data_IF_931941683103
#
_entry.id   IF_931941683103
#
_cell.length_a   1.000
_cell.length_b   1.000
_cell.length_c   1.000
_cell.angle_alpha   90.00
_cell.angle_beta   90.00
_cell.angle_gamma   90.00
#
_symmetry.space_group_name_H-M   'P 1'
#
loop_
_entity.id
_entity.type
_entity.pdbx_description
1 polymer ?
#
# COMPACT_ATOMS: atom_id res chain seq x y z
N UNK A 1 19.27 -27.51 10.70
CA UNK A 1 18.42 -27.23 9.40
C UNK A 1 17.24 -27.56 10.16
N UNK A 2 16.11 -26.26 10.54
CA UNK A 2 15.43 -26.42 12.04
C UNK A 2 13.85 -27.30 11.06
N UNK A 3 13.60 -28.09 12.01
CA UNK A 3 12.44 -29.05 11.50
C UNK A 3 11.19 -28.06 11.88
N UNK A 4 10.79 -26.76 11.28
CA UNK A 4 9.93 -25.86 11.47
C UNK A 4 9.33 -25.81 10.22
N UNK A 5 10.58 -26.01 9.11
CA UNK A 5 9.72 -25.87 8.18
C UNK A 5 8.58 -26.57 7.11
N UNK A 6 8.62 -27.80 7.90
CA UNK A 6 7.98 -28.93 7.14
C UNK A 6 6.46 -29.19 7.56
N UNK A 7 5.47 -28.51 9.10
CA UNK A 7 4.07 -28.58 9.05
C UNK A 7 3.94 -27.11 8.77
N UNK A 8 4.54 -25.96 8.56
CA UNK A 8 4.40 -24.42 8.07
C UNK A 8 3.84 -24.52 6.53
N UNK A 9 5.01 -25.61 5.64
CA UNK A 9 4.25 -26.07 4.35
C UNK A 9 3.63 -26.67 3.92
N UNK A 10 3.04 -27.85 5.09
CA UNK A 10 2.07 -28.52 4.78
C UNK A 10 0.88 -28.27 4.80
N UNK A 11 0.37 -27.02 6.33
CA UNK A 11 -0.14 -25.69 6.29
C UNK A 11 -0.61 -24.65 4.74
N UNK A 12 0.36 -24.38 4.56
CA UNK A 12 0.17 -23.67 3.01
C UNK A 12 -0.50 -24.47 2.10
N UNK A 13 0.28 -25.52 1.83
CA UNK A 13 -0.22 -26.10 0.52
C UNK A 13 -1.79 -26.64 0.74
N UNK A 14 -1.96 -27.14 1.98
CA UNK A 14 -3.60 -27.44 2.71
C UNK A 14 -4.48 -26.29 2.18
N UNK A 15 -4.02 -25.18 2.94
CA UNK A 15 -4.99 -23.83 2.54
C UNK A 15 -5.14 -23.48 0.79
N UNK A 16 -3.77 -23.68 -0.01
CA UNK A 16 -4.02 -23.31 -1.12
C UNK A 16 -5.00 -24.50 -2.11
N UNK A 17 -4.50 -25.70 -1.82
CA UNK A 17 -5.43 -26.94 -2.71
C UNK A 17 -6.81 -26.67 -2.41
N UNK A 18 -7.42 -25.76 -1.02
CA UNK A 18 -8.49 -25.83 -1.13
C UNK A 18 -9.05 -24.47 -1.48
N UNK A 19 -8.67 -23.44 -1.23
CA UNK A 19 -8.81 -22.09 -1.60
C UNK A 19 -8.50 -21.83 -3.11
N UNK A 20 -7.45 -22.23 -3.40
CA UNK A 20 -6.76 -21.87 -4.69
C UNK A 20 -6.37 -20.09 -4.77
N UNK A 21 -5.48 -19.79 -6.26
CA UNK A 21 -5.02 -18.28 -6.01
C UNK A 21 -6.22 -17.61 -5.63
N UNK A 22 -6.14 -16.51 -4.73
CA UNK A 22 -7.10 -16.42 -4.53
C UNK A 22 -6.83 -14.68 -4.82
N UNK A 23 -5.74 -14.14 -5.03
CA UNK A 23 -5.53 -12.93 -5.88
C UNK A 23 -6.40 -11.53 -5.26
N UNK A 24 -6.17 -12.10 -3.60
CA UNK A 24 -6.45 -11.06 -2.71
C UNK A 24 -6.08 -9.42 -2.39
N UNK A 25 -5.50 -9.16 -3.33
CA UNK A 25 -4.62 -7.42 -4.16
C UNK A 25 -4.60 -7.64 -5.27
N UNK A 26 -5.79 -7.17 -6.19
CA UNK A 26 -5.88 -7.26 -7.54
C UNK A 26 -5.03 -5.27 -7.61
N UNK A 27 -4.37 -4.86 -8.87
CA UNK A 27 -4.17 -4.18 -8.69
C UNK A 27 -2.84 -3.96 -10.21
N UNK A 28 -3.18 -2.88 -10.79
CA UNK A 28 -2.83 -2.92 -11.90
C UNK A 28 -1.25 -2.63 -11.95
N UNK A 29 -0.78 -1.81 -10.95
CA UNK A 29 0.56 -1.42 -10.98
C UNK A 29 0.91 -1.62 -9.10
N UNK A 30 2.69 -1.68 -8.86
CA UNK A 30 3.03 -1.48 -7.66
C UNK A 30 2.60 -0.42 -6.91
N UNK A 31 2.69 0.70 -7.14
CA UNK A 31 1.90 1.81 -6.38
C UNK A 31 0.55 1.80 -6.16
N UNK A 32 -0.73 1.22 -7.25
CA UNK A 32 -1.67 0.99 -6.60
C UNK A 32 -1.39 0.24 -5.90
N UNK A 33 -0.66 -0.83 -5.43
CA UNK A 33 -0.67 -2.23 -4.53
C UNK A 33 0.02 -0.94 -3.24
N UNK A 34 0.93 -0.41 -3.09
CA UNK A 34 1.36 0.66 -1.88
C UNK A 34 -0.01 1.31 -1.38
N UNK A 35 -0.63 2.04 -2.51
CA UNK A 35 -1.85 2.88 -1.61
C UNK A 35 -2.60 1.99 -1.30
N UNK A 36 -2.78 0.93 -1.67
CA UNK A 36 -4.24 -0.12 -1.04
C UNK A 36 -3.37 -0.41 0.46
N UNK A 37 -2.31 -0.48 0.61
CA UNK A 37 -1.64 -1.06 1.75
C UNK A 37 -1.63 -0.13 2.78
N UNK A 38 -1.79 1.09 2.36
CA UNK A 38 -1.83 2.30 3.32
C UNK A 38 -3.37 2.11 3.54
N UNK A 39 -4.06 2.37 2.76
CA UNK A 39 -5.65 2.51 2.62
C UNK A 39 -6.31 0.94 3.24
N UNK A 40 -5.61 -0.22 3.56
CA UNK A 40 -6.56 -1.97 4.40
C UNK A 40 -6.56 -1.45 5.92
N UNK A 41 -5.77 -0.54 6.39
CA UNK A 41 -5.73 -0.39 8.06
C UNK A 41 -7.28 -0.13 8.33
N UNK A 42 -7.64 -0.84 9.78
CA UNK A 42 -8.85 -0.90 10.25
C UNK A 42 -9.75 -0.62 8.92
N UNK A 43 -10.25 -1.53 7.92
CA UNK A 43 -11.07 -1.47 7.06
C UNK A 43 -11.42 -2.42 5.62
N UNK A 44 -12.61 -2.83 5.43
CA UNK A 44 -12.85 -3.62 4.41
C UNK A 44 -12.62 -3.74 3.27
N UNK A 45 -11.92 -4.39 2.54
CA UNK A 45 -11.31 -4.88 1.21
C UNK A 45 -12.08 -3.68 0.02
N UNK A 46 -13.72 -3.91 0.16
CA UNK A 46 -14.55 -3.33 -0.56
C UNK A 46 -14.31 -1.50 -0.51
N UNK A 47 -13.81 -1.18 1.04
CA UNK A 47 -13.96 0.06 0.67
C UNK A 47 -12.69 0.88 0.57
N UNK A 48 -11.94 0.14 0.05
CA UNK A 48 -9.98 0.27 -0.03
C UNK A 48 -10.62 0.56 -1.33
N UNK A 49 -10.99 -0.47 -2.37
CA UNK A 49 -11.52 -1.08 -3.88
C UNK A 49 -12.36 0.42 -4.44
N UNK A 50 -13.51 0.92 -4.04
CA UNK A 50 -14.15 2.05 -3.82
C UNK A 50 -13.05 3.57 -3.69
N UNK A 51 -12.10 3.22 -2.58
CA UNK A 51 -11.48 4.21 -2.46
C UNK A 51 -10.23 4.54 -4.00
N UNK A 52 -9.78 3.46 -4.39
CA UNK A 52 -8.71 3.43 -5.29
C UNK A 52 -9.38 3.86 -6.63
N UNK A 53 -10.65 3.56 -6.89
CA UNK A 53 -11.58 4.01 -8.07
C UNK A 53 -11.97 5.09 -7.67
N UNK A 54 -11.92 6.03 -6.87
CA UNK A 54 -12.33 7.85 -6.70
C UNK A 54 -10.80 8.48 -6.96
N UNK A 55 -10.29 7.43 -6.78
CA UNK A 55 -8.48 8.30 -7.45
C UNK A 55 -8.17 8.03 -8.47
N UNK A 56 -8.42 7.15 -9.30
CA UNK A 56 -8.26 6.61 -10.48
C UNK A 56 -9.50 7.47 -11.35
N UNK A 57 -10.35 8.02 -11.21
CA UNK A 57 -11.20 8.95 -11.62
C UNK A 57 -11.09 9.75 -11.94
N UNK A 58 -10.14 10.44 -10.57
CA UNK A 58 -9.86 12.01 -10.35
C UNK A 58 -8.10 12.34 -11.56
N UNK A 59 -8.10 10.95 -11.95
CA UNK A 59 -6.40 11.07 -12.58
C UNK A 59 -5.39 11.09 -11.06
N UNK A 60 -6.03 10.83 -10.11
CA UNK A 60 -5.02 10.98 -8.95
C UNK A 60 -4.43 9.96 -8.27
N UNK A 61 -4.22 8.64 -9.72
CA UNK A 61 -3.22 7.32 -9.14
C UNK A 61 -1.93 7.72 -9.41
N UNK A 62 -1.37 8.81 -9.05
CA UNK A 62 0.18 8.75 -9.69
C UNK A 62 0.70 10.27 -8.25
N UNK A 63 2.09 9.22 -8.15
CA UNK A 63 2.82 10.44 -6.72
C UNK A 63 2.44 11.45 -7.13
N UNK A 64 3.31 12.73 -8.33
CA UNK A 64 2.69 13.69 -8.26
C UNK A 64 1.65 14.16 -8.18
N UNK A 65 0.39 13.60 -9.13
CA UNK A 65 -0.90 14.18 -8.56
C UNK A 65 -1.49 14.02 -7.59
N UNK A 66 -0.69 13.00 -6.64
CA UNK A 66 -1.39 12.44 -5.31
C UNK A 66 -0.68 14.25 -4.46
N UNK A 67 0.49 14.46 -4.60
CA UNK A 67 1.54 15.63 -4.21
C UNK A 67 0.07 16.80 -4.24
N UNK A 68 0.33 17.13 -5.57
CA UNK A 68 -0.99 18.59 -5.90
C UNK A 68 -2.19 18.44 -5.57
N UNK A 69 -2.84 17.10 -5.26
CA UNK A 69 -4.21 17.50 -4.91
C UNK A 69 -4.67 18.01 -3.35
N UNK A 70 -5.11 18.93 -3.36
CA UNK A 70 -5.40 19.11 -2.07
C UNK A 70 -5.93 18.53 -1.04
N UNK A 71 -5.42 18.77 0.57
CA UNK A 71 -5.42 17.52 1.07
C UNK A 71 -6.98 17.07 1.54
N UNK A 72 -7.53 17.90 1.47
CA UNK A 72 -9.23 17.88 1.82
C UNK A 72 -9.75 17.47 0.63
N UNK A 73 -9.61 17.14 -0.64
CA UNK A 73 -10.02 16.43 -1.39
C UNK A 73 -9.45 15.40 -1.97
N UNK A 74 -7.81 14.80 -0.70
CA UNK A 74 -7.52 13.64 -0.90
C UNK A 74 -8.48 12.89 -0.22
N UNK A 75 -8.44 13.15 1.45
CA UNK A 75 -9.34 12.88 2.01
C UNK A 75 -10.68 12.76 1.94
N UNK A 76 -11.40 13.59 1.33
CA UNK A 76 -12.91 13.05 0.26
C UNK A 76 -12.68 11.89 -0.28
N UNK A 77 -11.67 11.91 -1.41
CA UNK A 77 -11.74 10.75 -2.23
C UNK A 77 -11.47 9.30 -1.46
N UNK A 78 -10.81 9.10 -0.01
CA UNK A 78 -10.20 8.19 0.29
C UNK A 78 -11.37 7.92 1.31
N UNK A 79 -12.18 8.73 1.37
CA UNK A 79 -13.34 8.18 2.84
C UNK A 79 -14.22 7.39 2.85
N UNK A 80 -14.07 6.15 1.90
CA UNK A 80 -14.82 5.15 2.53
C UNK A 80 -13.79 4.16 3.35
N UNK A 81 -12.81 4.00 3.27
CA UNK A 81 -12.23 3.43 3.86
C UNK A 81 -11.67 4.25 5.35
N UNK A 82 -12.34 4.73 6.31
CA UNK A 82 -12.68 5.47 7.47
C UNK A 82 -11.22 5.80 7.88
N UNK A 83 -11.36 6.65 9.20
CA UNK A 83 -10.21 7.38 9.36
C UNK A 83 -9.32 8.22 8.37
N UNK A 84 -10.04 8.56 7.25
CA UNK A 84 -9.83 8.91 6.12
C UNK A 84 -8.74 10.23 6.24
N UNK A 85 -8.77 10.99 7.51
CA UNK A 85 -8.18 12.25 7.67
C UNK A 85 -6.46 11.70 7.64
N UNK A 86 -6.54 10.58 8.79
CA UNK A 86 -5.43 10.36 8.85
C UNK A 86 -4.60 9.30 7.71
N UNK A 87 -5.48 8.90 7.11
CA UNK A 87 -4.94 8.25 6.15
C UNK A 87 -4.24 9.07 4.66
N UNK A 88 -5.38 9.84 4.47
CA UNK A 88 -4.62 10.70 4.00
C UNK A 88 -2.99 11.07 4.12
N UNK A 89 -2.94 11.85 5.13
CA UNK A 89 -1.46 12.34 5.96
C UNK A 89 -0.70 11.50 5.81
N UNK A 90 -0.84 9.94 5.73
CA UNK A 90 0.23 8.78 5.49
C UNK A 90 0.21 8.39 3.91
N UNK A 91 -0.65 8.73 3.14
CA UNK A 91 -0.79 8.34 1.87
C UNK A 91 0.49 9.90 1.24
N UNK A 92 0.19 11.14 1.72
CA UNK A 92 0.90 12.25 1.34
C UNK A 92 2.83 11.92 2.21
N UNK A 93 2.59 11.58 3.32
CA UNK A 93 3.33 11.21 3.63
C UNK A 93 4.45 10.44 2.89
N UNK A 94 4.00 9.32 2.31
CA UNK A 94 4.70 7.88 1.45
C UNK A 94 5.03 8.95 0.16
N UNK A 95 4.17 10.02 -0.35
CA UNK A 95 4.26 10.59 -2.29
C UNK A 95 5.47 11.84 -1.93
N UNK A 96 5.53 12.32 -0.63
CA UNK A 96 6.79 13.39 -0.59
C UNK A 96 7.78 13.02 -0.37
N UNK A 97 8.11 11.63 0.55
CA UNK A 97 9.33 11.30 0.63
C UNK A 97 9.34 10.70 -0.61
N UNK A 98 8.92 9.93 -1.88
CA UNK A 98 9.14 9.18 -2.76
C UNK A 98 9.22 10.22 -3.79
N UNK A 99 8.67 11.18 -4.15
CA UNK A 99 9.33 12.56 -4.59
C UNK A 99 10.67 12.79 -4.52
N UNK A 100 10.98 13.09 -2.79
CA UNK A 100 12.16 13.52 -2.54
C UNK A 100 13.52 12.77 -2.74
N UNK A 101 13.13 11.59 -2.53
CA UNK A 101 14.61 11.05 -2.23
C UNK A 101 15.00 9.74 -3.43
N UNK A 102 13.58 9.82 -4.34
CA UNK A 102 13.40 8.86 -5.66
C UNK A 102 12.95 8.96 -7.02
N UNK A 103 12.57 10.32 -6.89
CA UNK A 103 12.48 11.44 -7.65
C UNK A 103 10.68 10.78 -8.72
N UNK A 104 9.72 9.81 -8.02
CA UNK A 104 8.89 9.79 -8.08
C UNK A 104 9.02 7.80 -8.56
N UNK A 105 10.36 7.80 -8.83
CA UNK A 105 10.46 5.99 -9.27
C UNK A 105 11.12 5.01 -7.99
N UNK A 106 9.55 4.33 -8.61
CA UNK A 106 9.94 2.61 -7.63
C UNK A 106 10.87 1.99 -7.96
N UNK A 107 11.22 2.28 -9.06
CA UNK A 107 12.75 1.21 -9.36
C UNK A 107 13.58 1.89 -8.57
N UNK A 108 13.97 3.38 -8.31
CA UNK A 108 14.79 3.18 -7.33
C UNK A 108 15.00 2.87 -5.88
N UNK A 109 13.44 2.76 -5.54
CA UNK A 109 13.40 2.82 -4.20
C UNK A 109 13.65 1.00 -3.98
N UNK A 110 12.78 0.31 -4.87
CA UNK A 110 13.17 -1.42 -4.90
C UNK A 110 14.17 -1.80 -5.06
N UNK A 111 15.16 -1.05 -5.42
CA UNK A 111 16.67 -1.12 -5.93
C UNK A 111 17.68 -1.37 -4.90
N UNK A 112 17.01 -0.82 -3.34
CA UNK A 112 17.87 -0.68 -2.38
C UNK A 112 17.51 -2.29 -1.43
N UNK A 113 18.55 -3.01 -0.81
CA UNK A 113 18.38 -4.16 0.07
C UNK A 113 17.25 -4.69 1.01
N UNK A 114 17.06 -5.09 1.01
CA UNK A 114 15.86 -5.05 2.16
C UNK A 114 16.50 -5.05 3.25
N UNK A 115 17.30 -5.30 3.57
CA UNK A 115 17.68 -4.63 4.83
C UNK A 115 17.69 -3.04 5.21
N UNK A 116 17.76 -2.25 3.67
CA UNK A 116 17.42 -1.30 3.77
C UNK A 116 16.39 -0.25 3.85
N UNK A 117 15.35 -1.19 2.77
CA UNK A 117 14.34 -0.57 2.33
C UNK A 117 13.39 -1.02 4.04
N UNK A 118 13.36 -1.88 4.15
CA UNK A 118 12.66 -1.48 5.78
C UNK A 118 12.71 -0.52 6.75
N UNK A 119 13.42 -0.42 7.21
CA UNK A 119 14.07 0.82 7.84
C UNK A 119 13.93 2.03 6.99
N UNK A 120 14.01 2.59 5.65
CA UNK A 120 13.66 3.70 4.95
C UNK A 120 11.76 3.84 4.95
N UNK A 121 11.12 2.62 4.61
CA UNK A 121 9.33 2.62 4.64
C UNK A 121 9.00 2.73 6.35
N UNK A 122 9.68 2.46 7.21
CA UNK A 122 9.56 2.36 8.48
C UNK A 122 9.35 4.09 9.00
N UNK A 123 10.57 5.01 8.14
CA UNK A 123 10.43 6.29 8.60
C UNK A 123 9.55 6.99 8.29
N UNK A 124 8.86 6.20 7.45
CA UNK A 124 7.81 7.20 6.46
C UNK A 124 6.51 7.47 8.05
N UNK A 125 5.97 8.97 8.06
CA UNK A 125 5.12 8.94 8.84
C UNK A 125 4.04 8.06 8.51
N UNK A 126 3.38 7.01 9.46
CA UNK A 126 2.71 6.65 9.88
C UNK A 126 2.40 5.16 8.77
N UNK A 127 3.77 5.00 8.34
CA UNK A 127 3.89 3.37 7.82
C UNK A 127 4.37 2.53 9.21
N UNK A 128 3.89 1.64 9.54
CA UNK A 128 4.62 0.54 10.58
C UNK A 128 4.63 -0.83 10.23
N UNK A 129 5.18 -1.67 11.05
CA UNK A 129 5.69 -2.66 10.86
C UNK A 129 4.31 -3.66 9.89
N UNK A 130 3.13 -3.60 9.87
CA UNK A 130 2.31 -4.35 9.31
C UNK A 130 2.12 -4.32 7.61
N UNK A 131 2.68 -2.31 7.09
CA UNK A 131 2.48 -1.82 5.97
C UNK A 131 3.78 -1.72 5.14
#
# INVERSE_FOLDING_TARGET
MSAVSDPLLEIYHRLLSHYGPQHWWPADDPFEVILGAILTQATAWTNVEQALSNLKAETALTPAALRDLPHDRLAALIRPCGYYNAKAVKVRAFVEELGALYGDDLGRLFALAIDDLRPELLSIHGVGEET
#
